data_IF_880794074684
#
_entry.id   IF_880794074684
#
_cell.length_a   1.000
_cell.length_b   1.000
_cell.length_c   1.000
_cell.angle_alpha   90.00
_cell.angle_beta   90.00
_cell.angle_gamma   90.00
#
_symmetry.space_group_name_H-M   'P 1'
#
loop_
_entity.id
_entity.type
_entity.pdbx_description
1 polymer ?
#
# COMPACT_ATOMS: atom_id res chain seq x y z
N UNK A 1 3.20 -9.91 -16.20
CA UNK A 1 2.81 -10.25 -14.68
C UNK A 1 3.31 -11.33 -14.03
N UNK A 2 2.69 -12.53 -14.28
CA UNK A 2 2.55 -14.21 -13.52
C UNK A 2 4.22 -14.02 -13.20
N UNK A 3 5.07 -13.79 -14.60
CA UNK A 3 6.24 -13.94 -14.37
C UNK A 3 7.22 -13.55 -13.40
N UNK A 4 6.75 -11.89 -13.52
CA UNK A 4 7.29 -10.87 -11.92
C UNK A 4 6.92 -11.73 -11.01
N UNK A 5 5.98 -11.81 -10.58
CA UNK A 5 5.10 -12.09 -9.04
C UNK A 5 5.89 -13.67 -9.08
N UNK A 6 6.28 -14.62 -9.55
CA UNK A 6 6.97 -15.56 -9.64
C UNK A 6 8.29 -15.49 -9.20
N UNK A 7 9.10 -14.90 -9.94
CA UNK A 7 10.77 -14.66 -10.07
C UNK A 7 11.01 -13.67 -8.29
N UNK A 8 9.74 -13.23 -8.04
CA UNK A 8 10.12 -11.86 -6.94
C UNK A 8 9.94 -13.25 -6.01
N UNK A 9 9.09 -13.97 -5.78
CA UNK A 9 9.14 -15.09 -4.96
C UNK A 9 10.01 -16.16 -4.51
N UNK A 10 10.88 -16.32 -5.92
CA UNK A 10 11.93 -17.56 -6.23
C UNK A 10 13.01 -16.40 -5.44
N UNK A 11 12.98 -15.26 -5.63
CA UNK A 11 14.01 -14.32 -5.04
C UNK A 11 13.82 -13.86 -3.84
N UNK A 12 13.00 -14.75 -2.98
CA UNK A 12 12.46 -14.07 -1.65
C UNK A 12 11.38 -13.18 -1.06
N UNK A 13 10.83 -13.05 -1.92
CA UNK A 13 10.07 -11.71 -1.52
C UNK A 13 8.68 -12.66 -1.38
N UNK A 14 8.21 -12.14 0.07
CA UNK A 14 7.30 -13.01 0.74
C UNK A 14 5.95 -12.36 0.78
N UNK A 15 5.87 -10.81 0.35
CA UNK A 15 4.47 -10.28 1.19
C UNK A 15 4.23 -9.72 -0.53
N UNK A 16 2.43 -9.61 -0.50
CA UNK A 16 1.88 -9.54 -2.03
C UNK A 16 0.64 -8.45 -1.92
N UNK A 17 0.53 -7.43 -2.05
CA UNK A 17 -0.13 -6.40 -1.74
C UNK A 17 -1.41 -6.47 -2.91
N UNK A 18 -2.56 -6.43 -2.79
CA UNK A 18 -3.89 -6.58 -4.10
C UNK A 18 -4.60 -5.74 -3.75
N UNK A 19 -5.78 -5.68 -4.08
CA UNK A 19 -7.11 -4.89 -3.65
C UNK A 19 -7.93 -5.55 -4.50
N UNK A 20 -9.46 -6.10 -4.07
CA UNK A 20 -10.44 -6.53 -4.65
C UNK A 20 -10.93 -5.40 -5.97
N UNK A 21 -11.13 -4.29 -6.17
CA UNK A 21 -11.07 -3.11 -7.16
C UNK A 21 -9.87 -2.71 -8.12
N UNK A 22 -8.76 -3.51 -7.93
CA UNK A 22 -7.84 -3.64 -8.79
C UNK A 22 -7.88 -4.77 -9.94
N UNK A 23 -8.69 -4.46 -10.82
CA UNK A 23 -8.85 -5.62 -12.03
C UNK A 23 -8.64 -7.21 -11.97
N UNK A 24 -8.05 -7.02 -12.07
CA UNK A 24 -7.45 -8.85 -11.89
C UNK A 24 -6.26 -9.50 -11.58
N UNK A 25 -5.85 -8.69 -10.25
CA UNK A 25 -4.65 -7.99 -9.61
C UNK A 25 -4.59 -9.66 -8.51
N UNK A 26 -5.57 -9.98 -8.42
CA UNK A 26 -6.04 -11.31 -7.24
C UNK A 26 -6.00 -12.75 -8.01
N UNK A 27 -6.48 -12.06 -9.39
CA UNK A 27 -6.53 -13.38 -10.32
C UNK A 27 -5.09 -14.04 -10.73
N UNK A 28 -4.33 -12.96 -10.94
CA UNK A 28 -2.88 -13.07 -11.39
C UNK A 28 -2.25 -13.46 -9.98
N UNK A 29 -2.22 -13.26 -8.84
CA UNK A 29 -1.30 -13.70 -8.05
C UNK A 29 -1.71 -15.37 -7.49
N UNK A 30 -3.32 -15.48 -7.27
CA UNK A 30 -3.87 -16.74 -7.38
C UNK A 30 -3.10 -17.85 -8.88
N UNK A 31 -2.92 -17.35 -9.80
CA UNK A 31 -2.57 -18.25 -10.78
C UNK A 31 -0.93 -18.28 -10.52
N UNK A 32 -0.29 -17.62 -10.10
CA UNK A 32 1.21 -17.18 -9.90
C UNK A 32 2.17 -17.84 -8.76
N UNK A 33 0.86 -18.05 -7.66
CA UNK A 33 1.48 -18.19 -6.03
C UNK A 33 1.22 -19.58 -5.02
N UNK A 34 -0.82 -19.79 -5.38
CA UNK A 34 -1.52 -21.21 -5.09
C UNK A 34 -0.64 -22.14 -4.56
N UNK A 35 0.11 -22.66 -5.09
CA UNK A 35 1.26 -23.80 -4.78
C UNK A 35 2.31 -23.44 -4.05
N UNK A 36 2.50 -22.16 -3.81
CA UNK A 36 3.54 -21.81 -2.25
C UNK A 36 2.28 -20.90 -1.22
N UNK A 37 1.20 -21.02 -1.45
CA UNK A 37 0.19 -19.78 -0.52
C UNK A 37 0.66 -19.96 0.83
N UNK A 38 1.35 -21.27 1.53
CA UNK A 38 1.60 -21.12 2.67
C UNK A 38 3.13 -20.61 3.07
N UNK A 39 3.72 -19.94 1.97
CA UNK A 39 5.00 -19.18 2.21
C UNK A 39 4.80 -17.80 2.29
N UNK A 40 3.95 -17.21 1.77
CA UNK A 40 3.37 -16.21 1.50
C UNK A 40 2.51 -15.37 2.33
N UNK A 41 2.52 -14.26 2.75
CA UNK A 41 1.86 -13.36 2.90
C UNK A 41 1.19 -12.59 2.04
N UNK A 42 -0.53 -12.36 1.81
CA UNK A 42 -1.25 -11.62 1.11
C UNK A 42 -2.09 -10.31 2.03
N UNK A 43 -1.62 -9.38 1.46
CA UNK A 43 -2.76 -8.10 1.56
C UNK A 43 -3.93 -7.48 0.92
N UNK A 44 -4.74 -7.94 0.96
CA UNK A 44 -6.16 -7.33 0.12
C UNK A 44 -6.97 -6.89 0.77
N UNK A 45 -8.00 -6.08 0.11
CA UNK A 45 -8.29 -4.80 0.49
C UNK A 45 -10.06 -4.90 -0.20
N UNK A 46 -11.26 -4.58 0.80
CA UNK A 46 -12.33 -4.22 0.16
C UNK A 46 -13.18 -3.05 -0.03
N UNK A 47 -13.50 -2.03 -0.76
CA UNK A 47 -14.19 -1.07 -0.78
C UNK A 47 -15.67 -1.26 -0.29
N UNK A 48 -16.31 -2.38 0.12
CA UNK A 48 -17.47 -2.16 0.88
C UNK A 48 -17.49 -1.72 1.83
N UNK A 49 -18.89 -1.01 2.02
CA UNK A 49 -19.24 0.05 3.88
C UNK A 49 -20.29 -0.41 4.12
N UNK A 50 -20.44 -1.77 3.90
CA UNK A 50 -21.11 -2.72 4.98
C UNK A 50 -21.02 -3.78 4.90
N UNK A 51 -21.43 -4.47 5.72
CA UNK A 51 -21.58 -5.92 6.25
C UNK A 51 -21.49 -6.83 5.31
N UNK A 52 -22.37 -6.60 4.41
CA UNK A 52 -23.04 -7.62 3.30
C UNK A 52 -22.03 -7.50 2.11
N UNK A 53 -21.26 -6.28 1.87
CA UNK A 53 -20.51 -5.98 0.48
C UNK A 53 -19.61 -6.61 1.07
N UNK A 54 -19.17 -6.05 2.16
CA UNK A 54 -17.46 -6.91 2.62
C UNK A 54 -17.56 -8.37 2.34
N UNK A 55 -18.34 -9.11 3.09
CA UNK A 55 -18.03 -10.84 2.81
C UNK A 55 -18.01 -11.09 1.07
N UNK A 56 -19.56 -10.32 0.82
CA UNK A 56 -19.13 -10.68 -0.69
C UNK A 56 -17.56 -10.33 -1.78
N UNK A 57 -17.36 -9.34 -1.08
CA UNK A 57 -16.09 -9.03 -1.73
C UNK A 57 -14.94 -9.82 -1.42
N UNK A 58 -14.88 -10.89 -0.21
CA UNK A 58 -14.25 -11.43 0.48
C UNK A 58 -14.24 -12.54 0.09
N UNK A 59 -15.10 -13.09 -0.58
CA UNK A 59 -15.64 -14.47 -1.28
C UNK A 59 -15.44 -14.63 -2.18
N UNK A 60 -15.41 -13.24 -3.44
CA UNK A 60 -14.88 -13.29 -4.80
C UNK A 60 -13.00 -12.76 -4.33
N UNK A 61 -12.41 -12.32 -3.45
CA UNK A 61 -11.13 -12.09 -3.39
C UNK A 61 -10.58 -13.78 -3.09
N UNK A 62 -11.39 -14.68 -2.39
CA UNK A 62 -10.46 -15.33 -1.76
C UNK A 62 -10.61 -16.61 -2.68
N UNK A 63 -11.73 -16.89 -3.97
CA UNK A 63 -12.00 -17.53 -4.88
C UNK A 63 -10.72 -16.89 -5.85
N UNK A 64 -10.51 -15.78 -6.42
CA UNK A 64 -9.87 -15.24 -6.99
C UNK A 64 -8.06 -15.51 -7.11
N UNK A 65 -7.95 -15.71 -5.18
CA UNK A 65 -6.59 -15.56 -4.94
C UNK A 65 -6.17 -17.37 -5.07
N UNK A 66 -7.24 -18.19 -5.20
CA UNK A 66 -7.37 -19.35 -5.03
C UNK A 66 -6.62 -19.88 -3.45
N UNK A 67 -7.04 -19.26 -2.43
CA UNK A 67 -6.86 -19.28 -1.05
C UNK A 67 -8.24 -20.16 -0.12
N UNK A 68 -8.45 -20.08 0.43
CA UNK A 68 -9.15 -20.50 1.57
C UNK A 68 -9.28 -19.17 3.20
N UNK A 69 -8.07 -18.68 2.99
CA UNK A 69 -7.49 -17.42 3.84
C UNK A 69 -6.85 -16.31 3.29
N UNK A 70 -7.13 -15.18 3.52
CA UNK A 70 -6.23 -14.13 3.06
C UNK A 70 -5.11 -13.19 4.67
N UNK A 71 -4.32 -13.27 4.55
CA UNK A 71 -3.19 -12.75 5.68
C UNK A 71 -3.72 -11.60 6.13
N UNK A 72 -3.67 -10.66 5.62
CA UNK A 72 -4.28 -8.95 6.05
C UNK A 72 -5.95 -9.15 4.79
N UNK A 73 -6.66 -8.34 6.01
CA UNK A 73 -7.54 -8.02 4.61
C UNK A 73 -8.16 -6.19 5.40
N UNK A 74 -8.15 -5.89 4.63
CA UNK A 74 -8.31 -4.46 4.74
C UNK A 74 -9.60 -3.79 4.27
N UNK A 75 -10.16 -2.52 4.71
CA UNK A 75 -10.61 -1.71 4.81
C UNK A 75 -10.28 -0.89 3.80
N UNK A 76 -10.91 -0.24 2.60
CA UNK A 76 -10.10 0.17 1.67
C UNK A 76 -10.45 1.84 1.03
N UNK A 77 -9.65 2.76 2.32
CA UNK A 77 -9.95 3.70 2.11
C UNK A 77 -11.35 4.57 2.78
N UNK A 78 -12.04 3.64 3.59
CA UNK A 78 -13.57 4.75 4.27
C UNK A 78 -13.09 6.40 4.53
N UNK A 79 -14.35 6.85 4.31
CA UNK A 79 -14.36 8.37 4.84
C UNK A 79 -13.80 8.82 5.71
N UNK A 80 -14.69 7.74 6.97
CA UNK A 80 -14.49 7.82 8.27
C UNK A 80 -14.57 6.35 9.03
N UNK A 81 -14.20 5.68 10.35
CA UNK A 81 -13.89 4.72 10.40
C UNK A 81 -15.50 4.23 10.90
N UNK A 82 -15.74 3.34 10.15
CA UNK A 82 -17.22 2.23 10.60
C UNK A 82 -17.52 1.84 12.33
N UNK A 83 -18.91 1.68 12.71
CA UNK A 83 -19.01 1.86 13.96
C UNK A 83 -18.76 0.28 14.34
N UNK A 84 -18.06 0.25 15.26
CA UNK A 84 -17.45 -1.21 15.90
C UNK A 84 -18.48 -2.06 16.43
N UNK A 85 -20.22 -1.45 16.57
CA UNK A 85 -20.89 -1.51 17.54
C UNK A 85 -22.41 -1.92 16.52
N UNK A 86 -22.21 -1.61 15.14
CA UNK A 86 -23.06 -1.54 14.66
C UNK A 86 -22.91 -3.55 13.88
N UNK A 87 -23.95 -4.24 14.10
CA UNK A 87 -23.83 -5.95 13.67
C UNK A 87 -23.66 -5.07 11.74
N UNK A 88 -24.04 -4.64 11.03
CA UNK A 88 -24.03 -4.26 10.02
C UNK A 88 -22.77 -3.47 9.24
N UNK A 89 -22.19 -3.06 10.16
CA UNK A 89 -21.46 -2.26 9.35
C UNK A 89 -19.91 -3.19 8.72
N UNK A 90 -19.14 -2.39 8.15
CA UNK A 90 -18.42 -3.19 7.50
C UNK A 90 -16.78 -3.73 8.51
N UNK A 91 -16.87 -3.08 9.75
CA UNK A 91 -15.92 -3.76 10.67
C UNK A 91 -16.29 -5.32 11.07
N UNK A 92 -17.50 -5.18 11.55
CA UNK A 92 -18.60 -6.17 11.55
C UNK A 92 -17.85 -7.72 11.33
N UNK A 93 -17.97 -6.96 9.43
CA UNK A 93 -17.82 -8.25 8.85
C UNK A 93 -16.06 -8.80 8.76
N UNK A 94 -14.72 -7.88 8.86
CA UNK A 94 -13.80 -8.43 9.37
C UNK A 94 -13.70 -8.87 10.56
N UNK A 95 -14.51 -8.70 11.82
CA UNK A 95 -14.49 -9.66 13.17
C UNK A 95 -14.99 -10.82 12.78
N UNK A 96 -16.52 -11.15 11.99
CA UNK A 96 -16.96 -11.78 11.86
C UNK A 96 -16.17 -13.40 10.37
N UNK A 97 -15.27 -12.51 9.74
CA UNK A 97 -14.28 -13.34 8.82
C UNK A 97 -13.24 -13.72 9.56
N UNK A 98 -12.50 -13.24 10.46
CA UNK A 98 -11.09 -13.37 11.55
C UNK A 98 -11.84 -14.35 12.23
N UNK A 99 -13.27 -14.50 12.94
CA UNK A 99 -13.61 -15.66 13.99
C UNK A 99 -13.66 -17.26 12.81
N UNK A 100 -14.06 -17.02 12.32
CA UNK A 100 -14.07 -18.01 10.41
C UNK A 100 -12.98 -18.51 10.46
N UNK A 101 -11.94 -17.88 10.36
CA UNK A 101 -10.25 -18.29 9.89
C UNK A 101 -10.30 -18.07 8.46
N UNK A 102 -11.33 -16.97 7.73
CA UNK A 102 -10.95 -16.58 6.66
C UNK A 102 -9.91 -15.49 6.59
N UNK A 103 -9.86 -14.75 7.42
CA UNK A 103 -8.63 -13.86 7.48
C UNK A 103 -7.76 -14.07 8.82
N UNK A 104 -6.60 -13.52 8.56
CA UNK A 104 -6.03 -13.81 10.00
C UNK A 104 -5.78 -12.61 10.48
N UNK A 105 -5.25 -11.40 9.85
CA UNK A 105 -5.34 -9.95 10.46
C UNK A 105 -6.43 -8.75 9.63
N UNK A 106 -7.18 -8.00 11.09
CA UNK A 106 -7.80 -7.34 10.24
C UNK A 106 -6.81 -5.84 9.94
N UNK A 107 -7.29 -4.82 8.97
CA UNK A 107 -6.34 -3.65 8.46
C UNK A 107 -7.31 -2.76 7.85
N UNK A 108 -6.55 -1.43 7.54
CA UNK A 108 -7.21 -0.68 6.75
C UNK A 108 -6.44 0.26 6.20
N UNK A 109 -6.65 0.60 4.48
CA UNK A 109 -6.03 1.97 4.06
C UNK A 109 -6.49 3.05 4.36
N UNK A 110 -5.93 4.15 4.19
CA UNK A 110 -6.24 5.61 3.99
C UNK A 110 -5.13 6.17 3.99
N UNK A 111 -5.59 7.27 3.11
CA UNK A 111 -4.74 8.42 2.60
C UNK A 111 -5.00 9.85 3.17
N UNK A 112 -5.80 9.77 4.60
CA UNK A 112 -6.28 11.00 5.16
C UNK A 112 -5.34 10.42 6.86
N UNK A 113 -4.43 11.46 7.32
CA UNK A 113 -3.60 11.13 8.51
C UNK A 113 -4.60 11.25 9.82
N UNK A 114 -6.01 12.10 9.75
CA UNK A 114 -6.47 12.17 10.40
C UNK A 114 -7.62 10.54 10.82
N UNK A 115 -8.02 9.93 9.80
CA UNK A 115 -8.65 8.85 10.22
C UNK A 115 -7.55 7.75 10.42
N UNK A 116 -6.24 7.77 9.48
CA UNK A 116 -5.69 6.30 9.98
C UNK A 116 -5.24 5.84 11.57
N UNK A 117 -5.11 8.17 11.81
CA UNK A 117 -3.99 8.07 13.35
C UNK A 117 -5.79 7.92 14.43
N UNK A 118 -6.96 7.72 13.61
CA UNK A 118 -8.11 7.17 15.16
C UNK A 118 -8.07 5.88 14.81
N UNK A 119 -7.68 5.62 13.41
CA UNK A 119 -7.74 3.81 13.87
C UNK A 119 -6.75 3.53 14.34
N UNK A 120 -5.38 4.12 14.55
CA UNK A 120 -4.62 3.38 15.26
C UNK A 120 -4.41 3.49 16.98
N UNK A 121 -5.35 4.50 17.17
CA UNK A 121 -5.91 5.03 18.45
C UNK A 121 -6.98 4.12 19.34
N UNK A 122 -7.58 3.76 18.53
CA UNK A 122 -9.23 2.65 18.50
C UNK A 122 -8.57 1.42 18.94
N UNK A 123 -7.35 1.07 18.59
CA UNK A 123 -6.59 -0.64 19.26
C UNK A 123 -7.75 -1.60 18.44
N UNK A 124 -8.72 -1.44 17.09
CA UNK A 124 -9.55 -2.35 16.33
C UNK A 124 -8.60 -2.92 15.27
N UNK A 125 -7.52 -2.47 14.79
CA UNK A 125 -6.97 -3.02 13.49
C UNK A 125 -5.51 -3.13 13.63
N UNK A 126 -4.95 -4.64 13.02
CA UNK A 126 -3.65 -4.77 13.35
C UNK A 126 -3.00 -4.17 12.39
N UNK A 127 -3.38 -3.92 11.59
CA UNK A 127 -2.29 -3.14 10.20
C UNK A 127 -3.00 -1.70 9.55
N UNK A 128 -2.28 -0.74 9.46
CA UNK A 128 -2.45 0.72 8.36
C UNK A 128 -1.72 0.16 7.70
N UNK A 129 -2.30 0.98 6.22
CA UNK A 129 -1.75 0.80 4.93
C UNK A 129 -1.73 2.45 5.08
N UNK A 130 -0.78 3.32 4.76
CA UNK A 130 -0.46 4.56 4.46
C UNK A 130 0.34 4.67 3.77
N UNK A 131 0.27 6.19 2.56
CA UNK A 131 1.13 6.79 2.18
C UNK A 131 2.28 7.08 2.42
N UNK A 132 3.74 6.70 2.87
CA UNK A 132 4.94 7.13 3.74
C UNK A 132 6.17 6.96 2.13
N UNK A 133 6.96 7.73 2.63
CA UNK A 133 7.82 8.16 1.29
C UNK A 133 8.78 8.64 2.14
N UNK A 134 10.42 8.80 1.64
CA UNK A 134 11.00 10.28 1.57
C UNK A 134 10.75 11.50 1.56
N UNK A 135 9.34 11.67 0.99
CA UNK A 135 8.37 13.16 0.91
C UNK A 135 7.35 12.92 2.08
N UNK A 136 7.76 12.18 3.19
CA UNK A 136 6.61 11.95 3.97
C UNK A 136 7.13 13.39 5.14
N UNK A 137 5.80 14.03 5.70
CA UNK A 137 5.83 15.05 6.32
C UNK A 137 5.82 14.66 7.79
N UNK A 138 6.79 15.31 9.00
CA UNK A 138 6.93 15.10 10.46
C UNK A 138 5.45 14.28 10.73
N UNK A 139 4.23 15.33 10.40
CA UNK A 139 2.66 14.65 11.17
C UNK A 139 2.62 13.14 10.51
N UNK A 140 2.98 12.82 8.94
CA UNK A 140 3.14 11.47 8.70
C UNK A 140 3.86 10.84 9.23
N UNK A 141 5.18 10.63 9.73
CA UNK A 141 6.36 10.14 10.38
C UNK A 141 5.74 10.42 12.13
N UNK A 142 4.88 11.21 12.39
CA UNK A 142 3.99 10.73 14.02
C UNK A 142 3.32 9.49 13.38
N UNK A 143 2.78 9.53 12.55
CA UNK A 143 1.74 8.02 12.51
C UNK A 143 2.70 6.56 12.53
N UNK A 144 4.04 6.84 12.05
CA UNK A 144 4.41 5.57 12.31
C UNK A 144 4.77 5.22 13.95
N UNK A 145 5.00 6.46 14.69
CA UNK A 145 5.50 6.04 15.71
C UNK A 145 3.87 5.67 16.47
N UNK A 146 3.34 6.25 16.49
CA UNK A 146 1.88 6.01 17.14
C UNK A 146 1.41 4.24 16.76
N UNK A 147 1.78 4.33 15.46
CA UNK A 147 1.64 2.81 15.15
C UNK A 147 2.52 1.62 15.92
N UNK A 148 3.87 2.06 16.31
CA UNK A 148 4.87 1.36 16.86
C UNK A 148 4.38 1.40 18.44
N UNK A 149 3.93 2.48 19.11
CA UNK A 149 3.48 2.89 20.53
C UNK A 149 1.65 1.58 20.50
N UNK A 150 1.08 1.28 19.29
CA UNK A 150 0.03 0.47 19.79
C UNK A 150 -0.19 -0.79 19.32
N UNK A 151 1.50 -1.20 18.69
CA UNK A 151 1.48 -2.83 17.99
C UNK A 151 0.61 -2.47 16.86
N UNK A 152 0.95 -1.66 16.07
CA UNK A 152 0.40 -1.55 14.90
C UNK A 152 1.29 -1.83 13.74
N UNK A 153 1.40 -2.64 12.90
CA UNK A 153 1.95 -2.52 11.63
C UNK A 153 1.56 -1.68 10.46
N UNK A 154 2.62 -1.30 10.05
CA UNK A 154 2.79 -0.09 9.12
C UNK A 154 2.79 -0.84 7.66
N UNK A 155 1.97 -0.57 6.62
CA UNK A 155 2.33 -1.24 5.06
C UNK A 155 2.58 0.59 4.68
N UNK A 156 3.60 0.59 3.99
CA UNK A 156 3.76 2.03 3.06
C UNK A 156 3.44 1.96 1.76
N UNK A 157 2.58 2.31 1.31
CA UNK A 157 2.04 2.39 0.11
C UNK A 157 2.86 3.62 -0.96
N UNK A 158 2.88 3.65 -2.02
CA UNK A 158 3.46 4.84 -2.64
C UNK A 158 5.21 5.56 -2.46
N UNK A 159 5.54 4.02 -2.36
CA UNK A 159 7.20 4.48 -1.34
C UNK A 159 7.99 5.56 -2.12
N UNK A 160 7.66 5.41 -3.43
CA UNK A 160 8.20 6.40 -4.94
C UNK A 160 7.07 7.81 -5.01
N UNK A 161 6.70 7.85 -4.47
CA UNK A 161 5.79 8.77 -4.82
C UNK A 161 4.94 9.29 -5.74
N UNK A 162 4.16 7.74 -6.21
CA UNK A 162 3.52 7.68 -7.66
C UNK A 162 4.51 7.83 -8.74
N UNK A 163 6.23 7.55 -8.76
CA UNK A 163 6.84 8.03 -9.32
C UNK A 163 7.84 9.55 -9.50
N UNK A 164 7.67 10.25 -8.84
CA UNK A 164 8.10 11.29 -8.46
C UNK A 164 9.53 10.99 -7.95
N UNK A 165 9.63 10.44 -6.92
CA UNK A 165 10.93 9.78 -6.48
C UNK A 165 11.85 9.16 -7.70
N UNK A 166 13.17 9.49 -8.07
CA UNK A 166 13.60 8.46 -9.33
C UNK A 166 14.95 8.22 -9.05
N UNK A 167 15.50 8.49 -7.19
CA UNK A 167 16.28 7.77 -7.02
C UNK A 167 15.42 6.91 -6.24
N UNK A 168 15.61 5.52 -6.03
CA UNK A 168 15.20 4.52 -5.91
C UNK A 168 15.92 3.88 -4.09
N UNK A 169 17.02 4.19 -4.70
CA UNK A 169 17.78 3.68 -3.30
C UNK A 169 18.03 4.92 -2.13
N UNK A 170 18.20 6.00 -2.25
CA UNK A 170 17.77 7.32 -1.15
C UNK A 170 15.96 6.83 -0.67
N UNK A 171 15.14 6.36 -1.66
CA UNK A 171 13.58 6.16 -0.64
C UNK A 171 13.72 4.75 0.30
N UNK A 172 14.46 3.88 -0.31
CA UNK A 172 15.08 2.37 0.33
C UNK A 172 15.33 3.06 1.59
N UNK A 173 16.62 4.10 1.34
CA UNK A 173 17.58 3.79 2.66
C UNK A 173 16.61 4.26 3.49
N UNK A 174 15.74 5.09 3.59
CA UNK A 174 14.73 5.96 4.20
C UNK A 174 13.69 5.20 4.69
N UNK A 175 13.00 4.20 4.19
CA UNK A 175 12.24 3.34 4.43
C UNK A 175 12.77 2.31 5.90
N UNK A 176 13.82 1.53 5.31
CA UNK A 176 14.63 0.93 5.57
C UNK A 176 15.12 1.20 7.32
N UNK A 177 14.79 2.53 7.94
CA UNK A 177 15.32 2.80 9.10
C UNK A 177 14.06 2.37 10.35
N UNK A 178 12.87 2.15 9.71
CA UNK A 178 11.86 1.68 10.81
C UNK A 178 11.31 0.64 10.42
N UNK A 179 11.69 -0.11 11.63
CA UNK A 179 11.52 -1.45 11.97
C UNK A 179 9.96 -1.97 12.04
N UNK A 180 8.84 -1.03 12.05
CA UNK A 180 7.12 -1.16 12.06
C UNK A 180 6.96 -1.03 11.00
N UNK A 181 7.40 -1.10 9.23
CA UNK A 181 7.12 -0.53 8.49
C UNK A 181 7.73 -1.45 7.21
N UNK A 182 6.36 -2.17 6.55
CA UNK A 182 7.06 -2.68 5.35
C UNK A 182 6.57 -1.85 4.02
N UNK A 183 7.46 -1.74 3.13
CA UNK A 183 7.02 -0.70 2.01
C UNK A 183 6.63 -2.12 1.29
N UNK A 184 5.81 -1.27 -0.12
CA UNK A 184 4.74 -2.11 -0.74
C UNK A 184 5.67 -1.25 -1.98
N UNK A 185 6.34 -2.15 -2.81
CA UNK A 185 7.06 -1.39 -4.18
C UNK A 185 5.60 -1.91 -5.35
N UNK A 186 6.00 -0.95 -6.08
CA UNK A 186 5.11 -0.90 -7.53
C UNK A 186 5.82 -1.32 -8.63
N UNK A 187 5.88 -2.66 -8.86
CA UNK A 187 6.55 -3.26 -9.83
C UNK A 187 6.09 -3.60 -11.01
N UNK A 188 6.35 -3.13 -12.50
CA UNK A 188 5.91 -3.28 -13.59
C UNK A 188 6.42 -3.97 -14.48
N UNK A 189 7.74 -3.64 -14.40
CA UNK A 189 9.62 -4.26 -15.17
C UNK A 189 10.09 -5.27 -14.60
N UNK A 190 10.94 -6.32 -15.06
CA UNK A 190 11.57 -7.26 -14.66
C UNK A 190 12.80 -6.25 -13.96
N UNK A 191 13.46 -5.01 -14.87
CA UNK A 191 14.72 -4.57 -14.18
C UNK A 191 14.10 -3.76 -12.80
N UNK A 192 13.43 -3.12 -12.67
CA UNK A 192 12.51 -2.35 -11.66
C UNK A 192 12.57 -3.68 -10.43
N UNK A 193 12.10 -4.94 -10.91
CA UNK A 193 12.34 -5.60 -9.61
C UNK A 193 13.81 -5.95 -9.36
N UNK A 194 14.51 -6.63 -10.55
CA UNK A 194 15.71 -6.87 -10.04
C UNK A 194 16.96 -5.44 -9.71
N UNK A 195 16.69 -4.24 -9.39
CA UNK A 195 16.68 -3.16 -8.77
C UNK A 195 16.45 -3.72 -7.38
N UNK A 196 15.30 -3.33 -7.06
CA UNK A 196 14.79 -3.78 -5.46
C UNK A 196 15.57 -5.02 -4.98
N UNK A 197 15.63 -5.90 -5.58
CA UNK A 197 16.20 -7.10 -5.27
C UNK A 197 17.73 -7.08 -4.93
N UNK A 198 18.30 -6.13 -5.58
CA UNK A 198 19.70 -6.01 -5.39
C UNK A 198 20.07 -4.39 -3.90
N UNK A 199 18.57 -3.84 -4.02
CA UNK A 199 19.03 -2.87 -2.58
C UNK A 199 18.23 -4.29 -1.44
N UNK A 200 17.45 -4.66 -1.63
CA UNK A 200 17.34 -5.58 -0.51
C UNK A 200 18.36 -6.50 0.11
N UNK A 201 19.15 -7.15 -0.38
CA UNK A 201 20.37 -7.99 -0.57
C UNK A 201 21.82 -7.14 -0.13
N UNK A 202 21.60 -5.78 -0.08
CA UNK A 202 22.51 -4.81 0.26
C UNK A 202 22.26 -3.54 0.69
N UNK A 203 21.17 -3.65 1.60
CA UNK A 203 20.55 -2.42 1.53
C UNK A 203 21.53 -0.93 2.03
N UNK A 204 21.52 0.25 1.31
CA UNK A 204 21.57 1.02 1.11
C UNK A 204 21.76 1.90 3.03
N UNK A 205 22.92 2.41 3.05
CA UNK A 205 22.74 3.45 4.08
C UNK A 205 22.66 4.70 4.07
N UNK A 206 21.60 4.90 5.13
CA UNK A 206 20.98 6.51 5.23
C UNK A 206 22.12 7.51 5.28
N UNK A 207 23.21 7.58 4.17
CA UNK A 207 24.29 8.49 4.39
C UNK A 207 23.90 10.06 4.11
N UNK A 208 24.74 11.35 4.56
CA UNK A 208 24.71 12.65 3.90
C UNK A 208 24.44 12.90 2.65
N UNK A 209 24.83 11.94 1.81
CA UNK A 209 24.43 12.00 0.23
C UNK A 209 23.43 12.09 -0.01
N UNK A 210 22.59 10.44 0.87
CA UNK A 210 21.55 10.22 0.44
C UNK A 210 20.52 11.57 0.97
N UNK A 211 20.41 11.65 2.43
CA UNK A 211 19.93 12.53 2.73
C UNK A 211 20.00 14.26 2.17
N UNK A 212 20.67 14.54 1.47
CA UNK A 212 20.85 15.62 0.36
C UNK A 212 20.24 15.19 -1.02
N UNK A 213 20.22 13.84 -1.24
CA UNK A 213 19.49 13.85 -2.64
C UNK A 213 17.38 14.06 -2.22
N UNK A 214 17.38 13.88 -0.73
CA UNK A 214 15.98 13.76 -0.47
C UNK A 214 15.71 14.99 0.08
N UNK A 215 16.42 15.66 0.86
CA UNK A 215 16.16 16.93 0.97
C UNK A 215 15.99 17.63 -0.42
N UNK A 216 16.73 17.84 -1.31
CA UNK A 216 16.57 18.52 -2.81
C UNK A 216 15.13 17.38 -3.66
N UNK A 217 14.85 16.35 -3.74
CA UNK A 217 13.41 16.20 -4.33
C UNK A 217 12.49 16.93 -3.24
N UNK A 218 12.62 17.46 -1.64
CA UNK A 218 11.85 17.96 -0.77
C UNK A 218 11.90 19.58 -1.35
N UNK A 219 12.63 19.98 -1.25
CA UNK A 219 12.58 21.31 -1.90
C UNK A 219 11.55 21.79 -3.32
N UNK A 220 12.20 20.50 -3.82
CA UNK A 220 11.54 20.71 -5.81
C UNK A 220 10.66 20.55 -5.74
N UNK A 221 9.67 19.13 -4.25
CA UNK A 221 8.20 19.40 -4.35
C UNK A 221 7.68 19.51 -3.52
N UNK A 222 8.43 20.84 -3.08
CA UNK A 222 7.60 21.39 -1.02
C UNK A 222 6.86 22.43 -1.84
N UNK A 223 5.54 21.60 -2.44
CA UNK A 223 4.54 22.45 -2.96
C UNK A 223 3.30 21.74 -2.70
N UNK A 224 2.06 22.30 -3.10
CA UNK A 224 1.00 21.40 -3.11
C UNK A 224 0.85 20.52 -4.63
N UNK A 225 1.70 19.79 -4.65
CA UNK A 225 1.62 18.67 -5.31
C UNK A 225 0.53 17.49 -5.10
N UNK A 226 0.16 16.90 -6.31
CA UNK A 226 -1.07 15.89 -6.00
C UNK A 226 -0.65 14.69 -5.88
N UNK A 227 -0.66 14.53 -4.40
CA UNK A 227 -0.85 13.10 -4.09
C UNK A 227 -1.44 11.94 -4.31
N UNK A 228 -1.81 12.04 -5.55
CA UNK A 228 -2.98 10.84 -6.11
C UNK A 228 -4.04 10.27 -5.29
N UNK A 229 -4.31 10.86 -3.90
CA UNK A 229 -5.32 9.78 -3.62
C UNK A 229 -6.62 10.00 -3.45
N UNK A 230 -7.30 10.51 -5.31
CA UNK A 230 -8.48 10.39 -5.62
C UNK A 230 -9.46 10.88 -4.79
N UNK A 231 -9.48 11.71 -3.93
CA UNK A 231 -10.52 11.99 -3.47
C UNK A 231 -11.35 13.24 -4.52
N UNK A 232 -10.70 13.66 -5.06
CA UNK A 232 -11.13 14.58 -6.16
C UNK A 232 -12.13 13.89 -7.20
N UNK A 233 -12.29 12.73 -7.06
CA UNK A 233 -12.76 11.81 -8.42
C UNK A 233 -13.98 10.92 -7.68
N UNK A 234 -14.75 10.39 -8.53
CA UNK A 234 -14.66 10.92 -10.24
C UNK A 234 -15.19 11.96 -9.98
N UNK A 235 -14.43 13.29 -11.14
CA UNK A 235 -14.64 14.40 -11.26
C UNK A 235 -15.94 14.46 -12.34
N UNK A 236 -17.09 15.59 -12.32
CA UNK A 236 -18.54 15.43 -12.97
C UNK A 236 -18.42 16.02 -14.59
N UNK A 237 -17.08 16.04 -14.68
CA UNK A 237 -16.86 16.83 -16.56
C UNK A 237 -15.63 15.82 -16.74
N UNK A 238 -15.48 14.63 -16.17
CA UNK A 238 -14.13 13.72 -16.57
C UNK A 238 -12.63 13.91 -16.69
N UNK A 239 -12.50 15.17 -16.17
CA UNK A 239 -10.91 15.13 -16.10
C UNK A 239 -10.39 14.52 -15.12
N UNK A 240 -9.58 13.60 -15.40
CA UNK A 240 -8.69 12.91 -14.29
C UNK A 240 -7.29 13.83 -13.68
N UNK A 241 -8.51 14.57 -12.61
CA UNK A 241 -7.56 15.51 -11.49
C UNK A 241 -6.42 15.41 -11.19
N UNK A 242 -6.25 14.27 -10.93
CA UNK A 242 -5.36 13.42 -10.35
C UNK A 242 -4.00 13.08 -10.97
N UNK A 243 -3.79 13.03 -12.67
CA UNK A 243 -2.98 13.04 -13.53
C UNK A 243 -2.90 14.36 -13.44
N UNK A 244 -3.90 15.41 -14.51
CA UNK A 244 -3.73 17.26 -14.81
C UNK A 244 -2.85 17.48 -13.44
N UNK A 245 -2.71 17.61 -12.28
CA UNK A 245 -2.19 18.06 -11.19
C UNK A 245 -0.62 17.85 -11.33
N UNK A 246 -0.51 16.32 -12.17
CA UNK A 246 0.94 15.82 -11.60
C UNK A 246 1.57 16.00 -13.31
N UNK A 247 0.97 16.54 -13.95
CA UNK A 247 1.31 16.06 -15.27
C UNK A 247 3.19 17.00 -15.81
N UNK A 248 3.12 18.17 -15.18
CA UNK A 248 4.57 18.59 -15.27
C UNK A 248 5.05 18.36 -14.49
N UNK A 249 5.21 17.96 -12.94
CA UNK A 249 6.09 16.90 -12.27
C UNK A 249 6.36 15.35 -12.84
N UNK A 250 5.49 15.12 -13.81
CA UNK A 250 5.79 13.64 -14.00
C UNK A 250 6.00 14.10 -15.82
N UNK A 251 6.18 14.81 -16.19
CA UNK A 251 7.08 15.27 -17.36
C UNK A 251 8.46 15.20 -17.60
N UNK A 252 9.22 16.40 -15.90
CA UNK A 252 10.06 16.55 -15.89
C UNK A 252 10.62 15.09 -15.20
N UNK A 253 10.40 14.67 -14.62
CA UNK A 253 11.01 13.27 -13.61
C UNK A 253 10.89 12.02 -14.05
N UNK A 254 9.91 11.57 -14.64
CA UNK A 254 9.56 10.24 -15.29
C UNK A 254 10.36 10.18 -16.58
N UNK A 255 10.92 8.97 -16.62
CA UNK A 255 11.49 8.55 -17.95
C UNK A 255 10.84 8.72 -18.83
N UNK A 256 11.21 9.81 -20.08
CA UNK A 256 10.42 9.81 -21.63
C UNK A 256 9.60 8.36 -22.33
N UNK A 257 10.19 7.33 -21.91
CA UNK A 257 9.71 6.40 -22.59
C UNK A 257 8.28 5.68 -21.46
N UNK A 258 7.74 6.35 -20.88
CA UNK A 258 6.65 5.90 -19.80
C UNK A 258 5.51 6.92 -20.49
N UNK A 259 5.68 7.99 -21.56
CA UNK A 259 4.90 8.70 -22.41
C UNK A 259 4.48 8.22 -23.56
N UNK A 260 5.54 6.74 -24.44
CA UNK A 260 4.79 6.43 -25.67
C UNK A 260 4.36 5.51 -25.45
#
# INVERSE_FOLDING_TARGET
>A
AKYILRKAYDSGINFFDTARGYTDSEEKIGQALSDVRQNIIIASKSPGKDKKSVIEHLEISLKKLRTDYIDIYQLHNPLELPDPNDPNSSYSALLEAKEKGLIRFIGITNHRLDVAMEAVKSGLYDTVQFPLSSLSSEKDLELVEECKKHDVGVIAMKALSGGLITNIASSFAFLWQFENVVPIWGIQKEEELDEFLMLEKNPPVLDEKMLEIIENDRAELAGSFCRGCGYCMPCPVEIPINTAARISLLLKRAPYKNFI
#
